data_IF_234492155265
#
_entry.id   IF_234492155265
#
_cell.length_a   1.000
_cell.length_b   1.000
_cell.length_c   1.000
_cell.angle_alpha   90.00
_cell.angle_beta   90.00
_cell.angle_gamma   90.00
#
_symmetry.space_group_name_H-M   'P 1'
#
loop_
_entity.id
_entity.type
_entity.pdbx_description
1 polymer ?
#
# COMPACT_ATOMS: atom_id res chain seq x y z
N UNK A 1 15.28 -5.66 3.70
CA UNK A 1 14.65 -7.13 4.58
C UNK A 1 14.85 -7.27 2.63
N UNK A 2 14.92 -8.45 2.29
CA UNK A 2 14.64 -9.27 0.34
C UNK A 2 12.97 -8.95 0.44
N UNK A 3 12.88 -8.47 -0.93
CA UNK A 3 11.48 -8.43 -1.30
C UNK A 3 10.82 -9.75 -1.03
N UNK A 4 11.19 -10.82 -0.96
CA UNK A 4 10.60 -12.19 -0.68
C UNK A 4 9.82 -12.69 0.77
N UNK A 5 10.87 -11.94 1.72
CA UNK A 5 10.33 -11.33 3.13
C UNK A 5 9.31 -10.45 3.45
N UNK A 6 9.91 -9.70 3.17
CA UNK A 6 8.73 -8.45 2.50
C UNK A 6 7.55 -8.55 2.24
N UNK A 7 7.40 -9.96 1.10
CA UNK A 7 6.56 -10.20 0.44
C UNK A 7 5.29 -10.96 1.83
N UNK A 8 5.22 -11.62 2.42
CA UNK A 8 4.72 -12.59 2.72
C UNK A 8 4.30 -11.14 4.61
N UNK A 9 5.38 -10.89 4.79
CA UNK A 9 5.32 -9.97 5.97
C UNK A 9 4.05 -8.33 5.99
N UNK A 10 4.56 -8.15 4.71
CA UNK A 10 3.54 -7.12 4.11
C UNK A 10 1.59 -7.85 4.29
N UNK A 11 1.65 -9.04 3.72
CA UNK A 11 0.07 -9.91 3.24
C UNK A 11 -0.14 -10.07 4.95
N UNK A 12 0.76 -10.22 5.91
CA UNK A 12 0.44 -10.69 7.56
C UNK A 12 -0.04 -9.38 8.04
N UNK A 13 1.01 -8.66 7.99
CA UNK A 13 0.52 -6.88 8.37
C UNK A 13 -0.76 -6.37 7.90
N UNK A 14 -1.36 -6.51 6.52
CA UNK A 14 -2.77 -5.93 6.02
C UNK A 14 -3.81 -6.86 6.42
N UNK A 15 -3.65 -8.59 6.76
CA UNK A 15 -4.56 -9.42 7.11
C UNK A 15 -4.59 -8.94 8.37
N UNK A 16 -3.83 -8.96 9.30
CA UNK A 16 -3.83 -8.52 10.75
C UNK A 16 -4.78 -7.33 10.88
N UNK A 17 -4.17 -6.65 10.34
CA UNK A 17 -5.08 -5.15 10.08
C UNK A 17 -6.45 -5.10 9.89
N UNK A 18 -6.51 -5.77 8.64
CA UNK A 18 -7.95 -6.17 8.12
C UNK A 18 -8.90 -6.93 8.94
N UNK A 19 -8.70 -8.10 10.06
CA UNK A 19 -9.16 -8.86 10.92
C UNK A 19 -9.40 -8.02 11.59
N UNK A 20 -8.60 -7.03 12.36
CA UNK A 20 -8.99 -6.09 13.34
C UNK A 20 -9.91 -5.42 13.38
N UNK A 21 -10.01 -4.49 12.02
CA UNK A 21 -10.74 -3.54 11.68
C UNK A 21 -12.23 -4.44 11.27
N UNK A 22 -12.42 -5.35 10.60
CA UNK A 22 -13.15 -6.36 9.91
C UNK A 22 -14.60 -6.75 10.83
N UNK A 23 -13.64 -7.04 12.07
CA UNK A 23 -14.56 -7.38 13.21
C UNK A 23 -15.97 -7.18 13.51
N UNK A 24 -15.48 -5.45 14.10
CA UNK A 24 -15.93 -4.47 14.55
C UNK A 24 -17.24 -3.97 13.33
N UNK A 25 -17.12 -4.31 12.38
CA UNK A 25 -17.78 -3.88 10.97
C UNK A 25 -18.59 -4.61 10.52
N UNK A 26 -18.47 -6.07 10.78
CA UNK A 26 -19.66 -7.34 10.69
C UNK A 26 -21.00 -6.97 11.86
N UNK A 27 -20.59 -6.19 12.89
CA UNK A 27 -21.72 -5.80 13.71
C UNK A 27 -22.47 -5.12 13.38
N UNK A 28 -22.21 -4.28 12.31
CA UNK A 28 -23.15 -3.45 11.70
C UNK A 28 -24.51 -3.45 10.84
N UNK A 29 -25.35 -3.36 10.76
CA UNK A 29 -26.70 -3.70 9.58
C UNK A 29 -27.29 -2.48 9.07
N UNK A 30 -27.51 -2.68 7.83
CA UNK A 30 -28.12 -1.79 6.96
C UNK A 30 -27.44 -0.54 6.67
N UNK A 31 -28.10 0.78 6.89
CA UNK A 31 -27.49 1.69 6.58
C UNK A 31 -26.31 2.34 6.70
N UNK A 32 -26.01 1.91 7.84
CA UNK A 32 -24.57 2.24 8.60
C UNK A 32 -23.39 1.38 7.88
N UNK A 33 -23.79 0.37 7.50
CA UNK A 33 -22.58 -0.64 6.57
C UNK A 33 -22.18 0.42 5.52
N UNK A 34 -22.79 1.12 4.91
CA UNK A 34 -23.14 1.81 3.79
C UNK A 34 -21.80 2.89 4.39
N UNK A 35 -22.56 3.85 5.22
CA UNK A 35 -21.53 4.68 5.87
C UNK A 35 -20.21 4.54 6.40
N UNK A 36 -20.04 3.68 7.29
CA UNK A 36 -18.94 2.89 7.90
C UNK A 36 -17.90 2.88 6.44
N UNK A 37 -18.67 2.05 5.42
CA UNK A 37 -17.25 1.35 3.89
C UNK A 37 -17.02 2.72 3.23
N UNK A 38 -17.93 4.11 2.78
CA UNK A 38 -17.25 5.38 2.48
C UNK A 38 -16.51 6.06 3.96
N UNK A 39 -16.55 6.01 5.08
CA UNK A 39 -16.32 6.35 6.06
C UNK A 39 -14.51 6.14 6.37
N UNK A 40 -14.27 4.58 6.52
CA UNK A 40 -13.50 3.87 6.23
C UNK A 40 -12.51 4.54 5.29
N UNK A 41 -12.62 4.45 4.14
CA UNK A 41 -12.08 4.89 3.11
C UNK A 41 -10.87 6.41 3.09
N UNK A 42 -11.93 7.21 3.25
CA UNK A 42 -11.54 8.34 3.73
C UNK A 42 -10.28 8.38 4.98
N UNK A 43 -11.00 7.95 6.22
CA UNK A 43 -9.90 7.52 7.30
C UNK A 43 -8.72 6.85 6.95
N UNK A 44 -8.54 5.92 6.05
CA UNK A 44 -6.99 5.44 5.55
C UNK A 44 -6.95 6.64 4.81
N UNK A 45 -7.05 7.51 4.22
CA UNK A 45 -6.64 7.99 2.83
C UNK A 45 -5.61 9.43 4.02
N UNK A 46 -6.79 10.01 4.97
CA UNK A 46 -6.11 10.75 5.88
C UNK A 46 -5.42 10.23 6.53
N UNK A 47 -4.95 9.15 7.21
CA UNK A 47 -4.39 8.12 7.77
C UNK A 47 -2.83 8.23 7.03
N UNK A 48 -3.07 7.78 6.21
CA UNK A 48 -1.98 7.93 4.59
C UNK A 48 -1.08 8.96 4.52
N UNK A 49 -1.94 9.71 4.55
CA UNK A 49 -1.07 11.95 3.99
C UNK A 49 -0.76 12.53 4.92
N UNK A 50 -1.15 11.93 6.50
CA UNK A 50 -0.84 12.46 7.50
C UNK A 50 0.04 11.80 8.03
N UNK A 51 0.52 10.20 7.84
CA UNK A 51 1.32 9.50 8.54
C UNK A 51 3.00 9.56 7.29
N UNK A 52 3.31 11.23 7.41
CA UNK A 52 4.70 11.50 6.49
C UNK A 52 5.91 10.70 6.94
N UNK A 53 5.90 9.88 8.04
CA UNK A 53 7.02 9.56 8.46
C UNK A 53 7.32 8.11 8.32
N UNK A 54 6.38 7.66 7.93
CA UNK A 54 6.02 6.00 7.82
C UNK A 54 6.10 5.83 6.30
N UNK A 55 5.05 6.57 5.52
CA UNK A 55 4.47 6.44 4.08
C UNK A 55 5.03 7.15 3.02
N UNK A 56 5.48 8.47 3.57
CA UNK A 56 6.07 9.78 2.85
C UNK A 56 4.88 10.38 2.17
N UNK A 57 3.54 9.86 2.75
CA UNK A 57 2.28 11.07 3.17
C UNK A 57 1.99 11.23 1.75
N UNK A 58 1.49 12.52 1.33
CA UNK A 58 0.92 12.70 -0.33
C UNK A 58 2.51 12.29 -1.12
N UNK A 59 3.66 12.14 -1.06
CA UNK A 59 4.29 11.71 -2.00
C UNK A 59 5.18 10.20 -2.50
N UNK A 60 4.79 9.80 -1.01
CA UNK A 60 4.77 8.19 -1.17
C UNK A 60 5.74 7.71 -0.49
N UNK A 61 6.54 6.72 -0.62
CA UNK A 61 7.66 5.90 0.24
C UNK A 61 8.49 5.97 -1.59
N UNK A 62 9.89 6.61 -2.03
CA UNK A 62 10.55 6.73 -2.40
C UNK A 62 12.12 5.78 -2.80
N UNK A 63 12.06 4.92 -3.02
CA UNK A 63 13.44 3.84 -3.29
C UNK A 63 12.94 2.48 -2.65
N UNK A 64 11.97 2.39 -3.15
CA UNK A 64 11.79 0.80 -2.76
C UNK A 64 12.30 0.06 -3.85
N UNK A 65 13.19 -0.86 -2.98
CA UNK A 65 14.49 -2.03 -3.79
C UNK A 65 13.42 -2.70 -4.62
N UNK A 66 13.98 -3.29 -5.51
CA UNK A 66 13.31 -3.73 -7.40
C UNK A 66 13.17 -5.18 -6.41
N UNK A 67 12.10 -6.01 -6.73
CA UNK A 67 12.25 -7.59 -6.83
C UNK A 67 12.82 -8.19 -7.61
N UNK A 68 13.42 -8.79 -7.38
CA UNK A 68 14.91 -9.88 -8.05
C UNK A 68 14.09 -10.88 -7.86
N UNK A 69 13.84 -11.62 -9.22
CA UNK A 69 12.96 -13.06 -9.41
C UNK A 69 14.12 -13.61 -9.81
N UNK A 70 14.85 -14.27 -9.07
CA UNK A 70 15.80 -15.78 -9.33
C UNK A 70 16.91 -14.76 -10.76
N UNK A 71 17.61 -13.50 -10.52
CA UNK A 71 18.45 -13.04 -10.99
C UNK A 71 17.76 -12.16 -12.22
N UNK A 72 16.44 -12.23 -12.37
CA UNK A 72 15.84 -11.30 -13.24
C UNK A 72 15.55 -10.16 -12.39
N UNK A 73 15.72 -8.83 -12.36
CA UNK A 73 15.68 -7.78 -12.38
C UNK A 73 14.23 -7.23 -13.30
N UNK A 74 13.43 -7.21 -12.41
CA UNK A 74 11.86 -6.41 -12.67
C UNK A 74 11.91 -5.22 -13.63
N UNK A 75 12.65 -4.92 -13.98
CA UNK A 75 12.96 -3.59 -14.84
C UNK A 75 11.70 -3.16 -15.88
N UNK A 76 10.26 -2.43 -15.32
CA UNK A 76 9.54 -1.58 -15.69
C UNK A 76 10.43 -0.63 -16.42
N UNK A 77 11.51 -0.99 -17.37
CA UNK A 77 11.81 0.20 -17.72
C UNK A 77 10.80 0.49 -18.98
N UNK A 78 9.90 1.44 -18.26
CA UNK A 78 8.79 2.32 -19.47
C UNK A 78 10.18 2.69 -20.45
N UNK A 79 10.50 2.15 -20.96
CA UNK A 79 11.99 3.50 -22.02
C UNK A 79 11.34 4.67 -22.71
N UNK A 80 11.95 6.09 -21.66
CA UNK A 80 11.96 6.93 -21.63
C UNK A 80 12.15 7.01 -22.82
N UNK A 81 11.86 7.38 -24.14
CA UNK A 81 12.60 8.08 -25.03
C UNK A 81 13.39 9.19 -25.34
N UNK A 82 14.33 8.71 -25.34
CA UNK A 82 15.78 9.60 -25.58
C UNK A 82 15.77 10.40 -26.26
N UNK A 83 16.49 11.79 -24.83
CA UNK A 83 16.98 13.02 -25.67
C UNK A 83 17.82 13.34 -25.10
N UNK A 84 18.95 12.50 -24.71
CA UNK A 84 20.44 12.48 -24.66
C UNK A 84 21.24 12.67 -25.52
N UNK A 85 21.24 12.94 -26.79
CA UNK A 85 22.13 14.04 -27.60
C UNK A 85 22.48 14.99 -27.89
N UNK A 86 23.32 15.63 -27.43
CA UNK A 86 23.24 17.22 -27.83
C UNK A 86 22.42 18.37 -26.58
#
# INVERSE_FOLDING_TARGET
LGFWTCLPIAGLMAAAAGFLLGFPVLRLRGDYLAIVTLGFGEIVRILLLNNTEITGGPNGIRQIPKPTLFGLEFSRTAREGGWDTF
#
